data_IF_848748871289
#
_entry.id   IF_848748871289
#
_cell.length_a   1.000
_cell.length_b   1.000
_cell.length_c   1.000
_cell.angle_alpha   90.00
_cell.angle_beta   90.00
_cell.angle_gamma   90.00
#
_symmetry.space_group_name_H-M   'P 1'
#
loop_
_entity.id
_entity.type
_entity.pdbx_description
1 polymer ?
#
# COMPACT_ATOMS: atom_id res chain seq x y z
N UNK A 1 -7.17 51.40 73.21
CA UNK A 1 -6.42 51.62 74.10
C UNK A 1 -4.71 51.56 73.73
N UNK A 2 -4.09 52.83 73.84
CA UNK A 2 -2.86 53.01 73.95
C UNK A 2 -1.81 52.37 72.84
N UNK A 3 -0.95 53.17 71.80
CA UNK A 3 -0.38 54.48 71.59
C UNK A 3 1.01 53.67 71.72
N UNK A 4 2.15 54.46 70.62
CA UNK A 4 3.27 55.22 71.21
C UNK A 4 4.28 54.10 69.97
N UNK A 5 4.53 55.35 69.23
CA UNK A 5 5.32 56.25 68.81
C UNK A 5 6.50 55.98 68.88
N UNK A 6 7.54 55.90 67.75
CA UNK A 6 8.50 56.87 67.62
C UNK A 6 9.88 56.93 65.96
N UNK A 7 9.53 57.64 65.90
CA UNK A 7 10.51 57.78 64.70
C UNK A 7 11.75 58.74 65.46
N UNK A 8 13.11 59.02 64.54
CA UNK A 8 13.70 59.08 63.31
C UNK A 8 14.61 58.53 63.73
N UNK A 9 16.07 58.08 62.43
CA UNK A 9 16.97 58.31 62.01
C UNK A 9 17.63 58.11 60.30
N UNK A 10 17.68 59.33 59.93
CA UNK A 10 18.40 59.06 58.22
C UNK A 10 19.83 59.02 58.48
N UNK A 11 20.79 58.01 57.74
CA UNK A 11 21.48 58.00 56.72
C UNK A 11 21.73 57.82 55.52
N UNK A 12 22.29 58.66 54.91
CA UNK A 12 22.72 58.88 53.52
C UNK A 12 24.06 57.62 53.24
N UNK A 13 23.62 56.78 52.38
CA UNK A 13 24.25 55.73 51.87
C UNK A 13 24.23 55.98 50.72
N UNK A 14 26.13 56.41 49.83
CA UNK A 14 26.05 56.79 48.42
C UNK A 14 25.61 55.70 47.77
N UNK A 15 25.07 55.48 46.63
CA UNK A 15 24.65 54.57 45.74
C UNK A 15 26.03 54.50 44.52
N UNK A 16 26.97 53.60 44.48
CA UNK A 16 27.72 53.92 43.48
C UNK A 16 27.10 52.18 42.14
N UNK A 17 26.76 52.96 41.27
CA UNK A 17 26.19 52.07 40.09
C UNK A 17 26.96 51.05 39.38
N UNK A 18 26.89 50.10 39.87
CA UNK A 18 27.89 49.00 38.87
C UNK A 18 27.34 48.58 37.58
N UNK A 19 27.53 49.18 36.83
CA UNK A 19 26.87 48.61 35.28
C UNK A 19 27.77 47.06 34.89
N UNK A 20 27.16 46.36 34.98
CA UNK A 20 27.29 44.82 34.75
C UNK A 20 26.92 45.10 32.90
N UNK A 21 27.88 44.98 32.30
CA UNK A 21 27.68 44.76 30.75
C UNK A 21 27.30 42.98 30.66
N UNK A 22 26.25 42.33 30.57
CA UNK A 22 25.91 41.05 30.07
C UNK A 22 26.42 41.12 28.55
N UNK A 23 27.37 39.98 28.68
CA UNK A 23 27.06 40.04 27.11
C UNK A 23 26.12 38.64 26.85
N UNK A 24 25.51 38.83 26.17
CA UNK A 24 24.93 38.29 25.09
C UNK A 24 25.61 37.08 24.37
N UNK A 25 25.70 36.04 24.57
CA UNK A 25 26.12 34.66 23.88
C UNK A 25 25.18 34.62 23.14
N UNK A 26 24.65 34.91 21.75
CA UNK A 26 24.11 34.26 20.57
C UNK A 26 25.00 32.70 19.99
N UNK A 27 24.70 32.15 20.94
CA UNK A 27 25.23 30.64 20.20
C UNK A 27 24.11 30.49 18.89
N UNK A 28 24.95 30.51 18.10
CA UNK A 28 24.14 30.45 15.94
C UNK A 28 23.91 28.78 16.22
N UNK A 29 22.97 28.58 16.53
CA UNK A 29 22.28 27.27 16.17
C UNK A 29 22.42 27.04 14.73
N UNK A 30 23.87 26.08 14.37
CA UNK A 30 24.56 25.80 13.31
C UNK A 30 23.24 24.84 12.64
N UNK A 31 23.00 24.59 11.35
CA UNK A 31 21.59 23.93 11.08
C UNK A 31 22.64 22.87 11.17
N UNK A 32 21.81 21.79 11.60
CA UNK A 32 21.77 20.45 11.91
C UNK A 32 21.90 19.63 10.35
N UNK A 33 22.72 19.73 9.49
CA UNK A 33 22.83 19.26 8.17
C UNK A 33 22.01 18.18 8.12
N UNK A 34 21.03 18.38 7.26
CA UNK A 34 20.21 16.99 7.11
C UNK A 34 20.79 16.00 6.74
N UNK A 35 20.75 14.78 6.96
CA UNK A 35 20.84 13.69 7.08
C UNK A 35 20.81 13.46 5.90
N UNK A 36 21.64 12.95 4.80
CA UNK A 36 21.35 12.28 3.30
C UNK A 36 20.21 11.47 3.22
N UNK A 37 19.21 11.20 2.70
CA UNK A 37 18.28 10.33 2.58
C UNK A 37 19.05 9.02 2.64
N UNK A 38 18.64 7.95 3.55
CA UNK A 38 18.85 6.80 2.93
C UNK A 38 18.90 6.22 1.75
N UNK A 39 20.35 5.34 1.21
CA UNK A 39 20.07 4.75 -0.23
C UNK A 39 18.97 3.22 -0.89
N UNK A 40 18.38 3.59 0.56
CA UNK A 40 16.96 3.13 -0.29
C UNK A 40 15.93 3.47 -0.66
N UNK A 41 15.55 4.34 -0.92
CA UNK A 41 14.70 5.41 -1.03
C UNK A 41 15.02 5.37 -2.79
N UNK A 42 13.50 5.10 -3.72
CA UNK A 42 13.63 5.68 -5.06
C UNK A 42 14.19 7.27 -5.69
N UNK A 43 15.37 7.38 -6.20
CA UNK A 43 16.25 8.17 -5.92
C UNK A 43 15.73 9.05 -7.84
N UNK A 44 14.82 7.89 -8.59
CA UNK A 44 14.32 8.96 -10.16
C UNK A 44 13.68 10.17 -9.63
N UNK A 45 13.66 10.75 -10.60
CA UNK A 45 12.88 12.17 -10.59
C UNK A 45 11.76 12.02 -10.42
N UNK A 46 10.74 12.60 -9.63
CA UNK A 46 9.29 12.69 -9.83
C UNK A 46 9.07 13.40 -10.72
N UNK A 47 8.30 13.37 -11.26
CA UNK A 47 7.33 14.35 -12.77
C UNK A 47 6.69 15.17 -11.55
N UNK A 48 6.59 16.44 -12.20
CA UNK A 48 6.27 17.65 -11.91
C UNK A 48 4.84 17.58 -11.52
N UNK A 49 3.92 16.48 -12.12
CA UNK A 49 2.40 16.27 -11.72
C UNK A 49 2.26 15.99 -10.65
N UNK A 50 3.39 15.29 -10.05
CA UNK A 50 3.24 14.50 -8.61
C UNK A 50 3.57 15.18 -7.42
N UNK A 51 3.75 16.29 -7.73
CA UNK A 51 4.62 17.36 -6.74
C UNK A 51 3.45 18.13 -5.89
N UNK A 52 3.03 17.45 -4.28
CA UNK A 52 2.05 18.67 -3.81
C UNK A 52 2.65 19.58 -2.61
N UNK A 53 2.16 20.53 -2.29
CA UNK A 53 2.40 21.31 -1.27
C UNK A 53 2.16 20.53 -0.16
N UNK A 54 2.59 20.93 1.28
CA UNK A 54 1.98 20.58 2.30
C UNK A 54 0.39 20.87 2.62
N UNK A 55 0.00 21.93 2.08
CA UNK A 55 -1.42 22.35 2.20
C UNK A 55 -2.62 21.32 1.19
N UNK A 56 -2.04 20.83 0.31
CA UNK A 56 -2.78 20.04 -0.03
C UNK A 56 -2.82 18.64 0.33
N UNK A 57 -1.47 18.07 0.53
CA UNK A 57 -1.57 16.77 1.95
C UNK A 57 -2.23 16.46 2.86
N UNK A 58 -2.74 18.12 3.63
CA UNK A 58 -3.29 17.95 4.65
C UNK A 58 -4.95 17.86 4.45
N UNK A 59 -5.58 18.50 2.97
CA UNK A 59 -6.66 18.02 2.81
C UNK A 59 -7.23 17.11 3.30
N UNK A 60 -8.49 16.93 3.86
CA UNK A 60 -9.12 15.58 3.66
C UNK A 60 -8.73 14.20 3.00
N UNK A 61 -8.71 13.23 3.77
CA UNK A 61 -7.78 12.40 2.90
C UNK A 61 -9.04 12.05 1.58
N UNK A 62 -9.13 11.32 0.50
CA UNK A 62 -9.71 11.26 -0.58
C UNK A 62 -10.22 12.29 -1.30
N UNK A 63 -9.40 13.54 -1.18
CA UNK A 63 -9.52 14.41 -1.89
C UNK A 63 -8.73 14.39 -3.05
N UNK A 64 -9.68 14.66 -4.06
CA UNK A 64 -9.03 15.12 -5.48
C UNK A 64 -7.80 15.80 -5.54
N UNK A 65 -6.70 16.35 -5.68
CA UNK A 65 -6.00 17.59 -5.86
C UNK A 65 -5.58 17.54 -7.19
N UNK A 66 -5.60 16.67 -8.49
CA UNK A 66 -5.69 17.27 -9.90
C UNK A 66 -5.64 15.44 -10.46
N UNK A 67 -6.23 15.96 -11.66
CA UNK A 67 -6.09 15.20 -12.48
C UNK A 67 -5.76 15.51 -14.39
N UNK A 68 -4.92 14.84 -15.00
CA UNK A 68 -4.42 15.13 -16.01
C UNK A 68 -4.42 13.92 -16.85
N UNK A 69 -5.68 14.18 -18.03
CA UNK A 69 -5.44 13.07 -19.12
C UNK A 69 -4.49 12.60 -19.59
N UNK A 70 -4.15 11.16 -20.00
CA UNK A 70 -3.09 10.67 -20.56
C UNK A 70 -3.81 10.28 -22.33
N UNK A 71 -2.60 10.07 -23.16
CA UNK A 71 -2.86 9.71 -24.21
C UNK A 71 -1.89 8.69 -24.93
N UNK A 72 -2.01 8.00 -25.88
CA UNK A 72 -1.34 7.43 -26.26
C UNK A 72 -0.68 6.20 -25.72
N UNK A 73 -1.60 5.45 -24.58
CA UNK A 73 -1.28 3.89 -23.82
C UNK A 73 -1.62 3.54 -24.71
N UNK A 74 -0.77 2.49 -25.18
CA UNK A 74 -0.83 1.11 -26.36
C UNK A 74 -1.70 -0.01 -25.69
N UNK A 75 -1.85 -0.32 -24.62
CA UNK A 75 -2.99 -1.41 -24.58
C UNK A 75 -4.60 -0.69 -24.51
N UNK A 76 -4.85 0.51 -23.47
CA UNK A 76 -5.76 1.57 -23.74
C UNK A 76 -6.69 1.92 -24.56
N UNK A 77 -5.52 2.18 -25.70
CA UNK A 77 -6.30 2.36 -27.50
C UNK A 77 -6.70 4.12 -27.30
N UNK A 78 -8.18 4.19 -27.43
CA UNK A 78 -8.56 5.55 -27.52
C UNK A 78 -9.67 5.96 -26.15
N UNK A 79 -9.43 5.05 -24.88
CA UNK A 79 -10.30 5.24 -24.06
C UNK A 79 -9.50 6.74 -23.02
N UNK A 80 -10.53 6.96 -22.74
CA UNK A 80 -10.23 8.55 -21.55
C UNK A 80 -9.53 7.76 -20.48
N UNK A 81 -8.04 8.09 -20.45
CA UNK A 81 -7.52 7.51 -19.16
C UNK A 81 -6.92 8.68 -18.78
N UNK A 82 -6.60 8.95 -17.41
CA UNK A 82 -6.41 10.10 -16.33
C UNK A 82 -5.34 9.18 -15.22
N UNK A 83 -4.05 10.62 -14.94
CA UNK A 83 -3.35 10.01 -14.17
C UNK A 83 -4.06 11.04 -12.76
N UNK A 84 -3.93 10.91 -11.53
CA UNK A 84 -4.80 11.27 -10.40
C UNK A 84 -4.11 11.47 -9.41
N UNK A 85 -4.05 12.77 -8.52
CA UNK A 85 -3.07 13.17 -7.62
C UNK A 85 -4.53 13.28 -6.41
N UNK A 86 -3.99 13.27 -5.21
CA UNK A 86 -5.13 12.83 -4.02
C UNK A 86 -4.72 12.82 -2.32
N UNK A 87 -5.57 13.76 -1.93
CA UNK A 87 -4.88 13.49 -0.37
C UNK A 87 -5.44 12.11 0.25
N UNK A 88 -3.57 11.21 1.15
CA UNK A 88 -4.08 9.85 1.39
C UNK A 88 -3.70 10.33 2.92
N UNK A 89 -3.54 9.07 3.88
CA UNK A 89 -3.09 8.89 4.95
C UNK A 89 -2.06 7.83 4.88
N UNK A 90 -0.76 8.04 5.69
CA UNK A 90 0.24 6.96 5.92
C UNK A 90 -0.40 5.56 7.37
N UNK A 91 0.39 4.63 7.09
CA UNK A 91 0.21 3.81 8.59
C UNK A 91 -0.13 4.50 9.89
N UNK A 92 0.52 5.63 9.68
CA UNK A 92 0.52 6.46 11.10
C UNK A 92 -0.26 7.57 11.39
N UNK A 93 -1.28 7.59 10.01
CA UNK A 93 -2.33 8.77 10.18
C UNK A 93 -1.75 9.93 9.24
N UNK A 94 -0.23 10.07 9.18
CA UNK A 94 0.11 11.35 9.11
C UNK A 94 -0.21 11.60 7.03
N UNK A 95 -0.35 12.91 6.74
CA UNK A 95 -0.46 14.00 5.40
C UNK A 95 0.40 12.98 4.52
N UNK A 96 -0.01 12.32 3.57
CA UNK A 96 1.07 11.77 2.24
C UNK A 96 0.40 12.13 1.11
N UNK A 97 0.43 12.12 0.05
CA UNK A 97 0.16 12.07 -1.47
C UNK A 97 -0.19 11.11 -1.88
N UNK A 98 -1.30 10.71 -2.19
CA UNK A 98 -1.64 9.46 -3.27
C UNK A 98 -1.94 9.48 -4.45
N UNK A 99 -1.64 8.71 -5.47
CA UNK A 99 -1.88 8.21 -7.04
C UNK A 99 -2.67 7.36 -7.57
N UNK A 100 -3.40 7.41 -8.64
CA UNK A 100 -3.58 6.26 -9.26
C UNK A 100 -4.18 6.41 -10.96
N UNK A 101 -4.20 5.37 -11.47
CA UNK A 101 -4.57 5.66 -12.92
C UNK A 101 -5.91 5.71 -12.73
N UNK A 102 -7.08 6.76 -13.70
CA UNK A 102 -8.74 6.48 -13.86
C UNK A 102 -8.87 5.86 -15.19
N UNK A 103 -9.61 5.35 -15.66
CA UNK A 103 -10.05 4.88 -17.17
C UNK A 103 -11.34 4.90 -16.90
N UNK A 104 -11.77 5.83 -17.90
CA UNK A 104 -13.31 5.43 -18.75
C UNK A 104 -14.29 4.60 -19.69
N UNK A 105 -14.86 4.02 -19.64
CA UNK A 105 -15.48 3.65 -20.73
C UNK A 105 -15.85 4.59 -21.73
N UNK A 106 -16.06 4.02 -22.86
CA UNK A 106 -16.70 4.80 -24.46
C UNK A 106 -17.71 6.17 -23.49
N UNK A 107 -18.70 5.49 -23.00
CA UNK A 107 -20.20 6.34 -22.36
C UNK A 107 -20.10 6.71 -21.01
N UNK A 108 -19.91 6.73 -20.20
CA UNK A 108 -19.93 7.64 -18.29
C UNK A 108 -21.85 8.15 -18.45
N UNK A 109 -22.52 7.53 -17.36
CA UNK A 109 -23.59 7.96 -17.31
C UNK A 109 -23.81 7.74 -15.58
N UNK A 110 -24.73 8.02 -15.15
CA UNK A 110 -24.52 8.49 -13.85
C UNK A 110 -24.77 6.56 -13.08
N UNK A 111 -24.20 6.75 -11.81
CA UNK A 111 -24.02 5.13 -11.26
C UNK A 111 -23.54 3.76 -12.20
N UNK A 112 -22.65 4.53 -13.39
CA UNK A 112 -21.45 3.80 -14.15
C UNK A 112 -20.36 2.89 -13.08
N UNK A 113 -20.29 1.24 -13.24
CA UNK A 113 -20.51 0.54 -12.28
C UNK A 113 -18.44 0.67 -12.38
N UNK A 114 -17.84 1.09 -10.99
CA UNK A 114 -16.36 0.96 -11.05
C UNK A 114 -15.93 -0.36 -10.37
N UNK A 115 -14.66 -0.79 -11.33
CA UNK A 115 -14.16 -1.87 -10.48
C UNK A 115 -12.13 -1.05 -10.40
N UNK A 116 -12.31 -1.37 -9.36
CA UNK A 116 -10.32 -0.98 -8.85
C UNK A 116 -9.91 -2.40 -8.46
N UNK A 117 -8.74 -2.20 -9.57
CA UNK A 117 -7.94 -3.25 -9.99
C UNK A 117 -6.85 -3.28 -9.01
N UNK A 118 -6.63 -3.88 -7.97
CA UNK A 118 -5.30 -3.80 -7.15
C UNK A 118 -4.13 -4.62 -7.44
N UNK A 119 -3.12 -4.29 -8.62
CA UNK A 119 -2.25 -5.23 -9.45
C UNK A 119 -0.97 -5.70 -8.11
N UNK A 120 -0.28 -6.63 -8.84
CA UNK A 120 0.43 -7.43 -8.30
C UNK A 120 2.10 -6.28 -8.44
N UNK A 121 1.81 -5.09 -8.30
CA UNK A 121 2.48 -4.29 -8.98
C UNK A 121 4.33 -4.95 -7.92
N UNK A 122 4.17 -5.43 -6.27
CA UNK A 122 5.51 -5.99 -6.28
C UNK A 122 6.92 -5.34 -6.36
N UNK A 123 6.84 -3.92 -6.22
CA UNK A 123 8.36 -3.37 -7.17
C UNK A 123 8.72 -2.42 -6.08
N UNK A 124 9.86 -2.17 -6.31
CA UNK A 124 10.53 -0.81 -5.03
C UNK A 124 10.54 0.54 -6.16
N UNK A 125 10.36 0.50 -6.84
CA UNK A 125 10.23 1.66 -8.48
C UNK A 125 9.09 2.31 -8.35
N UNK A 126 9.42 3.49 -8.36
CA UNK A 126 7.77 4.43 -8.81
C UNK A 126 7.40 4.20 -9.69
N UNK A 127 8.04 4.20 -10.94
CA UNK A 127 8.04 4.32 -12.14
C UNK A 127 7.30 2.91 -12.56
N UNK A 128 7.01 1.73 -11.95
CA UNK A 128 6.31 0.76 -12.05
C UNK A 128 5.21 0.47 -12.01
N UNK A 129 4.71 1.72 -10.82
CA UNK A 129 2.73 1.82 -10.78
C UNK A 129 2.33 2.47 -11.98
N UNK A 130 0.55 2.19 -11.72
CA UNK A 130 0.05 1.84 -12.64
C UNK A 130 -0.43 3.49 -13.54
N UNK A 131 -0.50 4.41 -12.36
CA UNK A 131 -0.23 5.97 -13.15
C UNK A 131 0.74 6.54 -13.51
N UNK A 132 1.88 6.32 -13.23
CA UNK A 132 3.24 6.73 -13.69
C UNK A 132 3.66 6.06 -14.51
N UNK A 133 3.33 4.48 -14.87
CA UNK A 133 3.58 3.98 -16.26
C UNK A 133 2.31 4.49 -17.33
N UNK A 134 1.01 5.13 -17.01
CA UNK A 134 0.66 5.11 -18.05
C UNK A 134 0.92 5.63 -19.65
N UNK A 135 1.77 6.57 -19.59
CA UNK A 135 2.47 7.14 -20.77
C UNK A 135 3.70 6.28 -21.26
N UNK A 136 4.01 5.26 -20.62
CA UNK A 136 5.15 4.66 -20.64
C UNK A 136 5.17 3.80 -22.77
N UNK A 137 6.91 4.50 -23.14
CA UNK A 137 6.42 4.14 -23.89
C UNK A 137 6.60 2.71 -24.38
N UNK A 138 5.99 2.10 -25.75
CA UNK A 138 6.08 0.49 -25.94
C UNK A 138 7.31 -0.06 -25.73
N UNK A 139 7.21 -1.27 -25.03
CA UNK A 139 9.00 -1.78 -25.21
C UNK A 139 9.73 -1.01 -23.52
N UNK A 140 9.20 -1.00 -22.92
CA UNK A 140 9.19 -0.37 -21.48
C UNK A 140 9.36 -1.50 -20.57
N UNK A 141 10.50 -1.50 -19.71
CA UNK A 141 9.88 -2.23 -18.73
C UNK A 141 8.73 -2.05 -17.93
N UNK A 142 8.27 -0.66 -17.86
CA UNK A 142 7.13 -0.02 -16.95
C UNK A 142 5.92 -0.23 -18.36
N UNK A 143 5.78 -0.27 -19.24
CA UNK A 143 4.94 -0.70 -20.11
C UNK A 143 4.26 -1.82 -19.95
N UNK A 144 5.71 -3.30 -20.52
CA UNK A 144 5.31 -4.61 -20.01
C UNK A 144 4.88 -4.90 -18.39
N UNK A 145 5.35 -3.95 -17.42
CA UNK A 145 4.90 -4.23 -16.25
C UNK A 145 3.76 -4.30 -15.92
N UNK A 146 3.27 -3.12 -16.34
CA UNK A 146 1.44 -2.84 -16.41
C UNK A 146 0.65 -3.56 -17.09
N UNK A 147 0.96 -4.47 -18.48
CA UNK A 147 0.43 -4.53 -19.90
C UNK A 147 -0.52 -5.49 -19.25
N UNK A 148 -0.55 -6.48 -18.05
CA UNK A 148 -1.35 -7.15 -17.65
C UNK A 148 -2.65 -6.35 -17.04
N UNK A 149 -2.29 -5.81 -16.12
CA UNK A 149 -3.47 -4.73 -15.75
C UNK A 149 -4.48 -3.77 -16.75
N UNK A 150 -3.79 -3.39 -17.96
CA UNK A 150 -4.34 -2.95 -18.26
C UNK A 150 -4.72 -3.78 -19.87
N UNK A 151 -4.81 -4.36 -19.75
CA UNK A 151 -5.55 -5.48 -20.51
C UNK A 151 -6.33 -6.25 -19.55
N UNK A 152 -6.55 -6.46 -18.26
CA UNK A 152 -7.62 -6.93 -17.84
C UNK A 152 -8.96 -5.57 -17.40
N UNK A 153 -8.02 -4.71 -17.25
CA UNK A 153 -9.13 -3.20 -17.19
C UNK A 153 -9.39 -3.29 -18.50
N UNK A 154 -9.17 -3.25 -20.46
CA UNK A 154 -10.00 -3.29 -21.29
C UNK A 154 -11.25 -4.34 -20.87
N UNK A 155 -11.21 -6.01 -20.14
CA UNK A 155 -12.16 -6.53 -20.10
C UNK A 155 -13.03 -5.78 -19.46
N UNK A 156 -13.43 -5.05 -18.61
CA UNK A 156 -13.65 -3.96 -17.54
C UNK A 156 -14.78 -2.66 -18.46
N UNK A 157 -13.79 -2.03 -19.55
CA UNK A 157 -14.26 -1.16 -20.25
C UNK A 157 -14.69 -1.55 -21.25
N UNK A 158 -15.00 -2.48 -21.72
CA UNK A 158 -15.64 -3.27 -22.64
C UNK A 158 -17.45 -3.69 -21.93
N UNK A 159 -16.97 -3.73 -21.51
CA UNK A 159 -19.05 -3.98 -20.36
C UNK A 159 -18.75 -2.62 -19.89
N UNK A 160 -18.55 -1.17 -20.26
CA UNK A 160 -19.24 0.06 -20.13
C UNK A 160 -18.67 -0.01 -18.52
N UNK A 161 -17.98 -0.53 -17.83
CA UNK A 161 -17.49 -0.29 -16.48
C UNK A 161 -16.13 0.74 -16.34
N UNK A 162 -16.30 1.91 -15.52
CA UNK A 162 -15.19 2.13 -14.69
C UNK A 162 -13.55 1.38 -14.69
N UNK A 163 -12.53 2.08 -14.33
CA UNK A 163 -11.40 1.38 -14.04
C UNK A 163 -10.72 1.83 -13.09
N UNK A 164 -10.51 1.77 -12.17
CA UNK A 164 -9.56 2.43 -11.09
C UNK A 164 -8.29 1.46 -10.89
N UNK A 165 -7.23 1.97 -10.83
CA UNK A 165 -5.83 1.25 -10.69
C UNK A 165 -5.01 2.20 -9.90
N UNK A 166 -4.58 1.99 -8.39
CA UNK A 166 -4.15 2.84 -7.59
C UNK A 166 -3.03 2.28 -7.28
N UNK A 167 -1.77 3.29 -7.01
CA UNK A 167 -0.73 2.92 -6.97
C UNK A 167 -0.16 2.90 -5.39
N UNK A 168 -0.91 1.89 -4.69
CA UNK A 168 -1.03 1.39 -3.37
C UNK A 168 0.37 1.21 -2.86
N UNK A 169 1.22 1.13 -3.10
CA UNK A 169 2.35 0.89 -2.92
C UNK A 169 3.03 2.47 -2.51
N UNK A 170 2.50 3.43 -2.67
CA UNK A 170 2.55 5.03 -2.46
C UNK A 170 3.34 5.39 -3.33
N UNK A 171 3.49 6.56 -3.07
CA UNK A 171 4.60 7.38 -3.95
C UNK A 171 6.39 7.59 -3.84
N UNK A 172 6.63 6.25 -2.85
CA UNK A 172 8.18 6.18 -2.29
C UNK A 172 8.13 4.37 -2.98
N UNK A 173 7.27 3.19 -3.03
CA UNK A 173 7.30 2.55 -3.57
C UNK A 173 7.47 1.07 -1.84
N UNK A 174 6.64 1.66 -1.27
CA UNK A 174 6.50 0.99 0.27
C UNK A 174 6.16 -0.35 0.39
N UNK A 175 6.70 -0.94 -0.51
CA UNK A 175 5.85 -2.24 -0.68
C UNK A 175 5.99 -3.11 0.76
N UNK A 176 4.81 -3.73 1.01
CA UNK A 176 4.39 -4.26 2.01
C UNK A 176 3.93 -3.81 3.16
N UNK A 177 3.94 -2.73 3.16
CA UNK A 177 3.17 -1.08 4.42
C UNK A 177 1.71 -1.35 3.65
N UNK A 178 0.85 -2.81 4.07
CA UNK A 178 -0.31 -2.96 3.87
C UNK A 178 -1.27 -2.31 4.29
N UNK A 179 -1.01 -1.41 5.34
CA UNK A 179 -2.01 -0.59 6.25
C UNK A 179 -2.15 0.65 5.46
N UNK A 180 -1.11 1.14 4.94
CA UNK A 180 -1.32 2.61 3.82
C UNK A 180 -1.55 1.95 2.73
N UNK A 181 -1.73 0.86 2.24
CA UNK A 181 -1.96 0.69 0.28
C UNK A 181 -3.14 0.61 0.68
N UNK A 182 -4.10 -0.16 1.75
CA UNK A 182 -5.13 -0.43 1.88
C UNK A 182 -5.88 1.01 2.16
N UNK A 183 -5.39 2.34 2.83
CA UNK A 183 -6.17 3.87 2.65
C UNK A 183 -5.76 4.15 1.18
N UNK A 184 -4.62 4.07 0.75
CA UNK A 184 -4.66 4.55 -0.78
C UNK A 184 -5.86 4.37 -1.57
N UNK A 185 -6.05 2.83 -1.73
CA UNK A 185 -7.10 2.38 -2.51
C UNK A 185 -8.00 3.05 -1.95
N UNK A 186 -8.78 3.22 -0.66
CA UNK A 186 -10.12 3.87 0.23
C UNK A 186 -9.85 5.05 -0.67
N UNK A 187 -8.76 5.93 -0.79
CA UNK A 187 -8.73 7.10 -1.53
C UNK A 187 -8.84 7.22 -2.73
N UNK A 188 -8.12 6.56 -3.40
CA UNK A 188 -8.55 6.80 -4.78
C UNK A 188 -9.95 6.20 -5.21
N UNK A 189 -10.64 5.79 -4.57
CA UNK A 189 -11.55 5.62 -4.65
C UNK A 189 -12.96 6.87 -4.49
N UNK A 190 -12.45 7.26 -2.99
CA UNK A 190 -13.18 8.63 -2.69
C UNK A 190 -12.67 9.90 -3.68
N UNK A 191 -11.64 9.91 -4.28
CA UNK A 191 -11.15 11.04 -5.03
C UNK A 191 -11.60 10.87 -6.53
N UNK A 192 -12.52 9.67 -6.88
CA UNK A 192 -12.96 9.53 -8.00
C UNK A 192 -14.60 9.53 -7.91
N UNK A 193 -14.83 9.18 -6.96
CA UNK A 193 -16.56 9.38 -7.01
C UNK A 193 -17.14 10.77 -6.29
N UNK A 194 -16.02 11.53 -5.38
CA UNK A 194 -16.66 12.76 -4.94
C UNK A 194 -16.25 13.97 -5.90
N UNK A 195 -15.53 13.92 -6.78
CA UNK A 195 -15.32 14.47 -7.86
C UNK A 195 -15.88 14.83 -9.12
N UNK A 196 -15.87 15.96 -9.46
CA UNK A 196 -17.07 15.91 -10.74
C UNK A 196 -16.42 15.51 -12.00
N UNK A 197 -14.92 15.47 -11.99
CA UNK A 197 -14.13 15.01 -13.34
C UNK A 197 -14.55 14.01 -14.10
N UNK A 198 -15.06 12.53 -13.34
CA UNK A 198 -14.81 11.75 -13.88
C UNK A 198 -16.17 11.17 -13.94
N UNK A 199 -16.93 12.19 -13.58
CA UNK A 199 -18.73 11.57 -13.72
C UNK A 199 -19.09 10.88 -13.22
N UNK A 200 -18.59 9.83 -12.22
CA UNK A 200 -18.50 8.85 -10.76
C UNK A 200 -19.46 8.72 -9.67
N UNK A 201 -19.55 10.13 -9.45
CA UNK A 201 -20.35 10.57 -8.37
C UNK A 201 -21.45 9.47 -7.25
N UNK A 202 -22.25 8.80 -8.22
CA UNK A 202 -23.24 7.83 -8.25
C UNK A 202 -22.98 6.65 -8.12
N UNK A 203 -21.60 6.26 -8.20
CA UNK A 203 -21.13 4.79 -8.70
C UNK A 203 -20.41 3.82 -7.80
N UNK A 204 -21.14 2.69 -7.72
CA UNK A 204 -20.47 1.32 -7.00
C UNK A 204 -19.63 1.22 -7.30
N UNK A 205 -18.53 0.70 -6.08
CA UNK A 205 -17.46 0.15 -6.61
C UNK A 205 -17.00 -1.35 -6.21
N UNK A 206 -16.48 -1.87 -6.59
CA UNK A 206 -16.04 -3.58 -6.55
C UNK A 206 -14.25 -3.85 -6.36
N UNK A 207 -13.95 -3.95 -5.28
CA UNK A 207 -12.27 -3.65 -5.57
C UNK A 207 -12.46 -5.68 -5.88
N UNK A 208 -10.73 -5.58 -6.70
CA UNK A 208 -10.21 -6.62 -6.90
C UNK A 208 -8.75 -6.88 -6.88
N UNK A 209 -7.90 -7.77 -6.60
CA UNK A 209 -6.91 -8.20 -6.73
C UNK A 209 -6.45 -9.64 -6.09
N UNK A 210 -5.04 -9.53 -7.03
CA UNK A 210 -4.69 -11.18 -6.86
C UNK A 210 -2.92 -10.93 -5.98
N UNK A 211 -2.69 -11.84 -5.13
CA UNK A 211 -1.30 -11.82 -4.39
C UNK A 211 -0.97 -10.94 -3.82
N UNK A 212 0.12 -10.01 -4.18
CA UNK A 212 0.17 -8.49 -3.26
C UNK A 212 -0.65 -7.77 -3.28
N UNK A 213 -1.29 -7.50 -5.05
CA UNK A 213 -2.22 -7.05 -5.08
C UNK A 213 -3.60 -7.18 -4.01
N UNK A 214 -4.22 -8.79 -4.38
CA UNK A 214 -4.81 -9.28 -3.14
C UNK A 214 -5.44 -8.85 -1.90
N UNK A 215 -3.76 -8.73 -1.20
CA UNK A 215 -3.34 -8.52 0.27
C UNK A 215 -3.57 -6.90 0.36
N UNK A 216 -3.45 -6.07 -0.53
CA UNK A 216 -3.63 -4.22 -0.82
C UNK A 216 -5.55 -4.93 -0.16
N UNK A 217 -6.16 -5.28 -1.31
CA UNK A 217 -7.90 -5.84 -1.40
C UNK A 217 -8.34 -5.86 -0.26
N UNK A 218 -7.79 -6.88 1.06
CA UNK A 218 -8.13 -7.23 1.45
C UNK A 218 -7.99 -6.06 3.14
N UNK A 219 -7.11 -5.64 3.00
CA UNK A 219 -6.55 -4.30 4.00
C UNK A 219 -7.44 -3.40 3.30
N UNK A 220 -7.73 -2.76 2.14
CA UNK A 220 -8.33 -1.64 2.06
C UNK A 220 -10.58 -1.76 2.63
N UNK A 221 -11.03 -3.07 1.86
CA UNK A 221 -11.94 -3.75 2.66
C UNK A 221 -11.99 -3.90 4.26
N UNK A 222 -10.67 -4.19 5.02
CA UNK A 222 -10.96 -4.14 6.69
C UNK A 222 -11.04 -3.20 6.93
N UNK A 223 -10.08 -1.62 6.25
CA UNK A 223 -10.42 -0.65 6.72
C UNK A 223 -11.71 0.27 6.25
N UNK A 224 -12.35 -0.22 5.57
CA UNK A 224 -13.17 0.59 5.08
C UNK A 224 -14.47 0.80 5.78
N UNK A 225 -14.79 0.56 7.12
CA UNK A 225 -15.85 0.71 7.79
C UNK A 225 -15.24 1.59 8.85
N UNK A 226 -14.41 1.89 8.95
CA UNK A 226 -13.77 3.02 10.17
C UNK A 226 -12.85 3.94 9.68
N UNK A 227 -12.18 3.96 8.11
CA UNK A 227 -11.18 4.88 7.57
C UNK A 227 -11.96 5.60 6.46
N UNK A 228 -12.91 5.43 5.47
CA UNK A 228 -13.79 5.48 4.44
C UNK A 228 -14.91 5.07 4.62
N UNK A 229 -15.97 4.99 5.67
CA UNK A 229 -17.59 4.32 5.63
C UNK A 229 -18.38 5.18 4.97
N UNK A 230 -17.97 6.32 4.19
CA UNK A 230 -18.95 6.24 3.27
C UNK A 230 -18.63 6.54 1.72
N UNK A 231 -17.66 5.71 1.78
CA UNK A 231 -17.28 5.52 0.28
C UNK A 231 -18.39 4.25 -0.12
N UNK A 232 -18.85 4.43 -2.01
CA UNK A 232 -19.74 3.35 -2.24
C UNK A 232 -18.80 1.96 -2.73
N UNK A 233 -18.07 1.37 -2.16
CA UNK A 233 -17.66 -0.14 -1.93
C UNK A 233 -18.24 -0.84 -1.59
N UNK A 234 -19.01 -1.84 -2.54
CA UNK A 234 -20.26 -2.57 -1.79
C UNK A 234 -19.60 -3.83 -2.34
N UNK A 235 -18.37 -4.64 -2.35
CA UNK A 235 -17.98 -5.78 -2.06
C UNK A 235 -16.03 -5.91 -2.84
N UNK A 236 -15.68 -6.87 -2.36
CA UNK A 236 -14.03 -7.30 -2.63
C UNK A 236 -13.56 -8.58 -3.07
N UNK A 237 -13.42 -8.90 -4.00
CA UNK A 237 -12.57 -10.46 -4.36
C UNK A 237 -11.00 -10.33 -4.42
N UNK A 238 -10.59 -11.04 -3.46
CA UNK A 238 -9.14 -11.50 -3.27
C UNK A 238 -8.43 -12.56 -3.31
N UNK A 239 -7.75 -13.14 -4.68
CA UNK A 239 -7.11 -14.42 -4.37
C UNK A 239 -5.06 -14.24 -4.09
N UNK A 240 -5.03 -15.77 -3.86
CA UNK A 240 -3.51 -15.81 -4.09
C UNK A 240 -3.00 -14.96 -2.89
N UNK A 241 -3.79 -14.42 -1.50
CA UNK A 241 -3.20 -13.29 -0.84
C UNK A 241 -2.37 -14.04 0.25
N UNK A 242 -0.58 -13.88 0.29
CA UNK A 242 -0.24 -13.48 1.29
C UNK A 242 -0.51 -13.29 2.38
N UNK A 243 -1.15 -13.63 3.38
CA UNK A 243 -1.42 -13.25 4.39
C UNK A 243 -0.54 -12.95 5.77
N UNK A 244 0.20 -13.71 5.82
CA UNK A 244 1.25 -14.09 7.15
C UNK A 244 2.33 -13.26 6.54
N UNK A 245 3.27 -12.48 6.32
CA UNK A 245 4.81 -11.85 6.14
C UNK A 245 5.78 -13.01 7.07
N UNK A 246 5.75 -12.76 8.25
CA UNK A 246 6.21 -13.94 9.38
C UNK A 246 6.64 -14.88 8.69
N UNK A 247 5.35 -15.93 8.14
CA UNK A 247 5.75 -17.23 7.63
C UNK A 247 6.09 -16.98 6.30
N UNK A 248 5.32 -16.19 5.69
CA UNK A 248 6.57 -16.19 4.31
C UNK A 248 7.49 -15.64 4.20
N UNK A 249 8.21 -14.89 5.27
CA UNK A 249 9.84 -14.80 5.06
C UNK A 249 10.32 -16.13 5.29
N UNK A 250 9.63 -16.85 6.51
CA UNK A 250 10.42 -18.33 7.02
C UNK A 250 10.26 -19.18 6.05
N UNK A 251 9.28 -19.38 5.38
CA UNK A 251 9.30 -20.15 3.62
C UNK A 251 10.59 -20.12 2.60
N UNK A 252 10.56 -18.61 2.91
CA UNK A 252 11.73 -18.40 1.48
C UNK A 252 12.88 -18.19 1.69
N UNK A 253 13.35 -17.83 3.39
CA UNK A 253 14.31 -18.26 3.97
C UNK A 253 15.03 -20.30 3.80
N UNK A 254 13.80 -20.89 4.20
CA UNK A 254 14.19 -22.33 3.99
C UNK A 254 14.12 -22.76 2.58
N UNK A 255 14.42 -21.84 1.92
CA UNK A 255 14.25 -22.36 0.22
C UNK A 255 15.86 -21.85 -0.11
N UNK A 256 16.75 -21.35 1.00
CA UNK A 256 17.54 -20.67 0.72
C UNK A 256 18.60 -21.05 -0.02
N UNK A 257 18.96 -21.77 0.15
CA UNK A 257 20.39 -23.43 -0.69
C UNK A 257 19.72 -23.92 -2.14
N UNK A 258 18.50 -23.36 -2.49
CA UNK A 258 18.27 -23.49 -4.05
C UNK A 258 18.18 -22.02 -5.25
N UNK A 259 18.70 -21.78 -5.83
CA UNK A 259 18.03 -20.74 -6.58
C UNK A 259 17.19 -20.41 -6.34
N UNK A 260 16.60 -19.07 -5.65
CA UNK A 260 15.68 -18.89 -5.40
C UNK A 260 15.10 -17.35 -5.81
N UNK A 261 14.21 -17.02 -6.35
CA UNK A 261 13.61 -15.53 -6.89
C UNK A 261 12.77 -15.34 -5.65
N UNK A 262 12.08 -16.48 -4.84
CA UNK A 262 11.23 -15.84 -4.13
C UNK A 262 12.12 -14.98 -2.77
N UNK A 263 13.45 -15.40 -2.55
CA UNK A 263 14.10 -14.23 -1.90
C UNK A 263 13.83 -12.71 -1.93
N UNK A 264 13.59 -12.60 -3.19
CA UNK A 264 13.96 -11.09 -3.93
C UNK A 264 12.48 -10.50 -2.88
N UNK A 265 11.09 -11.36 -3.15
CA UNK A 265 10.07 -10.54 -2.61
C UNK A 265 10.37 -10.18 -1.07
N UNK A 266 10.96 -11.24 -0.33
CA UNK A 266 11.16 -10.81 1.14
C UNK A 266 11.73 -9.61 1.34
N UNK A 267 13.03 -9.03 0.53
CA UNK A 267 14.03 -8.74 0.59
C UNK A 267 13.08 -6.99 0.28
N UNK A 268 12.39 -7.31 -1.05
CA UNK A 268 11.58 -6.01 -1.61
C UNK A 268 10.70 -5.51 -0.34
N UNK A 269 10.24 -6.57 0.13
CA UNK A 269 8.94 -6.26 1.36
C UNK A 269 9.72 -5.71 2.51
N UNK A 270 10.75 -5.87 3.44
CA UNK A 270 11.87 -5.44 4.19
C UNK A 270 12.22 -3.88 3.62
N UNK A 271 12.50 -3.79 2.41
CA UNK A 271 12.87 -2.10 2.53
C UNK A 271 11.43 -1.46 1.79
N UNK A 272 10.57 -2.07 1.44
CA UNK A 272 9.60 -0.83 1.23
C UNK A 272 8.74 -0.76 2.70
N UNK A 273 8.86 -1.58 3.64
CA UNK A 273 8.37 -1.13 5.14
C UNK A 273 9.27 -0.67 5.23
N UNK A 274 10.58 -0.88 5.95
CA UNK A 274 11.88 0.27 5.95
C UNK A 274 11.91 1.52 5.23
N UNK A 275 10.80 2.12 4.48
CA UNK A 275 10.58 3.52 3.53
C UNK A 275 9.28 3.93 4.69
N UNK A 276 8.54 3.14 4.51
CA UNK A 276 7.24 3.48 5.64
C UNK A 276 7.33 3.85 6.86
N UNK A 277 8.03 2.45 7.72
CA UNK A 277 7.91 2.89 9.24
C UNK A 277 9.70 3.37 9.76
N UNK A 278 10.16 3.39 8.60
CA UNK A 278 11.65 4.51 9.13
C UNK A 278 12.89 3.45 9.77
N UNK A 279 14.23 4.13 9.41
CA UNK A 279 15.12 3.08 9.48
C UNK A 279 14.97 2.72 11.41
N UNK A 280 15.05 3.82 12.32
CA UNK A 280 14.55 3.78 13.73
C UNK A 280 13.82 2.29 14.47
N UNK A 281 12.97 2.01 13.76
CA UNK A 281 12.03 0.98 13.90
C UNK A 281 12.47 -0.11 13.40
N UNK A 282 12.55 -0.31 12.23
CA UNK A 282 13.19 -1.59 11.26
C UNK A 282 14.44 -1.86 11.10
N UNK A 283 15.44 -0.61 10.93
CA UNK A 283 16.85 -0.85 10.37
C UNK A 283 17.07 -1.95 9.27
N UNK A 284 16.60 -2.38 8.61
CA UNK A 284 16.89 -2.91 7.51
C UNK A 284 18.05 -2.90 6.61
N UNK A 285 18.17 -1.54 6.28
CA UNK A 285 19.68 -1.46 5.63
C UNK A 285 20.68 -1.68 6.26
N UNK A 286 20.57 -1.03 7.69
CA UNK A 286 21.63 -0.67 7.85
C UNK A 286 22.45 -1.73 8.79
N UNK A 287 21.47 -3.30 8.59
CA UNK A 287 22.07 -4.82 9.49
C UNK A 287 22.75 -5.20 8.39
N UNK A 288 22.30 -5.01 6.85
CA UNK A 288 22.64 -5.59 5.73
C UNK A 288 23.97 -5.53 5.64
N UNK A 289 24.60 -6.71 4.71
CA UNK A 289 26.03 -7.04 4.19
C UNK A 289 26.40 -5.74 3.54
N UNK A 290 27.77 -5.41 2.77
CA UNK A 290 28.03 -5.11 1.84
C UNK A 290 27.38 -5.42 0.53
N UNK A 291 27.20 -6.58 0.15
CA UNK A 291 26.37 -7.20 -1.20
C UNK A 291 25.43 -6.72 -1.03
N UNK A 292 24.40 -6.84 0.13
CA UNK A 292 23.28 -6.69 0.30
C UNK A 292 22.99 -5.69 0.18
N UNK A 293 23.25 -4.54 0.58
CA UNK A 293 23.40 -3.05 0.32
C UNK A 293 23.76 -2.61 -1.16
N UNK A 294 24.28 -3.08 -1.80
CA UNK A 294 24.88 -3.27 -3.49
C UNK A 294 23.81 -3.14 -3.79
N UNK A 295 22.74 -4.83 -3.48
CA UNK A 295 21.78 -5.55 -4.27
C UNK A 295 20.53 -4.41 -4.36
N UNK A 296 20.13 -3.76 -2.74
CA UNK A 296 19.54 -2.61 -2.77
C UNK A 296 19.46 -1.75 -3.13
N UNK A 297 20.48 -0.96 -3.49
CA UNK A 297 20.73 0.28 -3.85
C UNK A 297 20.84 0.37 -5.83
N UNK A 298 20.77 -1.03 -5.99
CA UNK A 298 20.32 -1.08 -7.28
C UNK A 298 18.77 -1.26 -7.20
N UNK A 299 18.35 -1.97 -6.73
CA UNK A 299 17.10 -2.80 -6.77
C UNK A 299 15.78 -1.35 -6.62
N UNK A 300 16.36 -0.60 -5.83
CA UNK A 300 15.32 0.49 -5.44
C UNK A 300 14.24 1.26 -6.41
N UNK A 301 14.99 1.12 -7.72
CA UNK A 301 13.84 2.07 -8.87
C UNK A 301 13.27 0.74 -9.50
N UNK A 302 13.58 -0.47 -9.08
CA UNK A 302 13.50 -1.79 -10.05
C UNK A 302 11.77 -2.18 -10.31
N UNK A 303 11.27 -2.46 -11.32
CA UNK A 303 9.72 -3.51 -11.44
C UNK A 303 10.39 -4.90 -10.97
N UNK A 304 8.92 -5.07 -10.67
CA UNK A 304 9.29 -7.02 -10.06
C UNK A 304 10.16 -7.94 -10.65
N UNK A 305 10.10 -7.91 -11.96
CA UNK A 305 10.99 -9.23 -12.81
C UNK A 305 12.80 -8.96 -12.38
N UNK A 306 13.21 -7.22 -12.76
CA UNK A 306 14.45 -7.18 -12.28
C UNK A 306 14.86 -7.07 -11.19
N UNK A 307 13.99 -6.70 -10.04
CA UNK A 307 14.47 -6.74 -8.65
C UNK A 307 14.57 -8.50 -8.25
N UNK A 308 13.48 -9.35 -8.96
CA UNK A 308 13.45 -10.66 -8.41
C UNK A 308 14.85 -11.30 -9.01
N UNK A 309 15.45 -10.92 -10.24
CA UNK A 309 16.37 -11.37 -11.14
C UNK A 309 17.51 -10.78 -10.18
N UNK A 310 17.60 -9.59 -9.62
CA UNK A 310 19.14 -8.78 -9.47
C UNK A 310 18.77 -10.01 -7.73
N UNK A 311 18.17 -10.06 -7.59
CA UNK A 311 18.01 -10.57 -5.91
C UNK A 311 17.89 -12.41 -6.07
N UNK A 312 18.28 -12.92 -6.99
CA UNK A 312 18.17 -14.20 -7.36
C UNK A 312 19.85 -14.81 -6.97
N UNK A 313 19.57 -16.15 -6.16
CA UNK A 313 20.67 -16.53 -5.22
C UNK A 313 21.02 -16.21 -4.46
N UNK A 314 20.38 -15.22 -3.70
CA UNK A 314 20.54 -14.36 -2.48
C UNK A 314 20.31 -15.46 -1.23
N UNK A 315 20.46 -15.25 -0.02
CA UNK A 315 20.24 -15.86 1.14
C UNK A 315 20.17 -14.70 2.05
N UNK A 316 19.25 -15.41 3.63
CA UNK A 316 19.63 -14.54 4.31
C UNK A 316 21.17 -14.20 5.02
N UNK A 317 22.31 -15.09 4.49
CA UNK A 317 23.65 -15.04 5.24
C UNK A 317 24.14 -14.41 4.53
N UNK A 318 23.98 -14.39 3.24
CA UNK A 318 24.68 -13.42 1.81
C UNK A 318 23.86 -11.73 2.13
N UNK A 319 22.48 -11.77 2.26
CA UNK A 319 21.86 -10.32 2.26
C UNK A 319 22.55 -9.45 3.75
N UNK A 320 22.42 -10.35 5.11
CA UNK A 320 22.51 -10.18 6.31
C UNK A 320 23.43 -10.60 7.05
N UNK A 321 23.90 -11.55 6.99
CA UNK A 321 25.21 -12.14 7.71
C UNK A 321 24.23 -13.09 8.76
N UNK A 322 22.78 -13.03 8.67
CA UNK A 322 22.30 -13.90 9.12
C UNK A 322 21.35 -15.24 8.73
N UNK A 323 21.21 -16.88 9.10
CA UNK A 323 21.03 -17.46 8.71
C UNK A 323 19.40 -17.54 8.95
N UNK A 324 18.53 -17.17 9.78
CA UNK A 324 17.69 -16.62 10.32
C UNK A 324 16.94 -14.99 10.29
N UNK A 325 16.43 -14.82 9.40
CA UNK A 325 15.54 -13.66 9.82
C UNK A 325 14.06 -12.89 10.63
N UNK A 326 14.16 -14.42 10.94
CA UNK A 326 12.87 -13.95 12.37
C UNK A 326 13.70 -13.84 13.84
N UNK A 327 15.14 -14.58 13.58
CA UNK A 327 15.97 -13.73 14.72
C UNK A 327 15.69 -12.23 15.18
N UNK A 328 15.49 -11.38 14.13
CA UNK A 328 15.08 -9.86 13.92
C UNK A 328 13.77 -9.62 14.95
N UNK A 329 13.34 -9.71 15.85
CA UNK A 329 12.15 -9.08 16.38
C UNK A 329 11.43 -7.94 16.01
N UNK A 330 12.16 -7.27 15.98
CA UNK A 330 11.98 -5.34 15.50
C UNK A 330 11.24 -6.15 13.78
N UNK A 331 11.59 -6.89 13.01
CA UNK A 331 11.31 -7.09 11.70
C UNK A 331 9.99 -7.50 11.36
N UNK A 332 10.13 -8.71 13.08
CA UNK A 332 9.25 -9.51 12.62
C UNK A 332 7.56 -8.88 13.22
N UNK A 333 8.05 -8.15 14.15
CA UNK A 333 6.82 -7.22 14.84
C UNK A 333 6.33 -6.38 13.90
N UNK A 334 6.79 -5.54 12.89
CA UNK A 334 5.94 -4.96 11.49
C UNK A 334 5.57 -5.94 11.08
N UNK A 335 6.45 -6.43 10.62
CA UNK A 335 5.48 -8.01 9.30
C UNK A 335 4.39 -8.49 9.96
N UNK A 336 4.05 -8.56 11.23
CA UNK A 336 2.84 -9.03 12.16
C UNK A 336 1.81 -7.83 11.68
N UNK A 337 1.94 -6.49 12.16
CA UNK A 337 1.26 -5.58 11.61
C UNK A 337 0.45 -5.41 10.05
N UNK A 338 1.39 -5.51 9.86
CA UNK A 338 1.19 -5.47 8.14
C UNK A 338 0.67 -6.95 7.26
N UNK A 339 0.27 -7.90 8.50
CA UNK A 339 -0.13 -9.59 8.08
C UNK A 339 -1.39 -9.44 8.40
N UNK A 340 -2.52 -10.38 7.84
CA UNK A 340 -4.00 -10.42 7.92
C UNK A 340 -4.37 -11.33 9.21
N UNK A 341 -3.58 -12.28 9.28
CA UNK A 341 -3.47 -13.68 10.46
C UNK A 341 -3.36 -12.25 11.64
N UNK A 342 -3.03 -11.43 11.35
CA UNK A 342 -2.90 -10.49 13.17
C UNK A 342 -3.35 -9.20 13.17
N UNK A 343 -3.90 -8.78 11.64
CA UNK A 343 -4.90 -7.58 11.98
C UNK A 343 -5.96 -7.46 12.43
N UNK A 344 -6.23 -6.77 13.62
CA UNK A 344 -7.23 -6.79 13.82
C UNK A 344 -8.98 -6.48 13.24
N UNK A 345 -8.93 -5.18 12.37
CA UNK A 345 -10.61 -4.73 11.36
C UNK A 345 -10.41 -6.12 11.12
N UNK A 346 -12.19 -6.40 10.44
CA UNK A 346 -12.70 -7.19 9.86
C UNK A 346 -13.98 -6.19 8.55
N UNK A 347 -13.99 -7.11 7.59
CA UNK A 347 -14.77 -6.25 6.22
C UNK A 347 -16.04 -6.40 7.00
N UNK A 348 -17.10 -5.80 6.00
CA UNK A 348 -18.36 -5.78 6.60
C UNK A 348 -19.19 -5.86 5.25
N UNK A 349 -18.37 -5.69 4.18
CA UNK A 349 -18.81 -6.00 2.51
C UNK A 349 -18.75 -7.38 2.16
N UNK A 350 -19.21 -7.89 1.22
CA UNK A 350 -19.15 -9.25 1.06
C UNK A 350 -17.62 -9.61 0.27
N UNK A 351 -17.48 -10.88 0.32
CA UNK A 351 -15.98 -11.14 -0.19
C UNK A 351 -15.65 -12.82 -0.82
N UNK A 352 -15.19 -12.12 -1.97
CA UNK A 352 -14.85 -13.46 -2.96
C UNK A 352 -13.64 -14.07 -2.61
N UNK A 353 -13.24 -15.07 -1.84
CA UNK A 353 -11.37 -15.35 -1.46
C UNK A 353 -11.36 -16.29 -2.39
N UNK A 354 -9.92 -16.48 -2.86
CA UNK A 354 -9.63 -17.98 -4.29
C UNK A 354 -8.57 -17.70 -4.28
N UNK A 355 -7.63 -19.30 -4.19
CA UNK A 355 -6.77 -19.63 -4.49
C UNK A 355 -6.28 -20.87 -5.03
N UNK A 356 -5.04 -21.75 -4.85
CA UNK A 356 -5.07 -23.08 -5.58
C UNK A 356 -4.24 -23.90 -3.93
N UNK A 357 -4.98 -24.87 -3.91
CA UNK A 357 -4.38 -25.74 -2.89
C UNK A 357 -2.73 -25.92 -2.95
N UNK A 358 -2.55 -26.46 -4.43
CA UNK A 358 -1.22 -26.49 -4.34
C UNK A 358 -0.29 -25.27 -4.41
N UNK A 359 -0.41 -24.36 -4.25
CA UNK A 359 0.11 -23.01 -4.17
C UNK A 359 1.35 -23.31 -2.91
N UNK A 360 2.65 -24.05 -3.22
CA UNK A 360 3.43 -23.23 -1.81
C UNK A 360 3.82 -22.68 -1.68
N UNK A 361 4.28 -21.28 -2.77
CA UNK A 361 4.29 -19.86 -2.17
C UNK A 361 3.39 -18.96 -1.32
N UNK A 362 2.09 -19.78 -1.85
CA UNK A 362 0.95 -18.87 -0.77
C UNK A 362 0.03 -19.21 -0.41
N UNK A 363 0.12 -20.55 0.44
CA UNK A 363 -0.73 -21.73 0.59
C UNK A 363 -2.25 -21.29 1.01
N UNK A 364 -3.18 -22.24 0.25
CA UNK A 364 -4.59 -21.60 0.30
C UNK A 364 -5.20 -21.80 1.85
N UNK A 365 -4.43 -22.48 2.78
CA UNK A 365 -4.67 -22.74 4.08
C UNK A 365 -4.97 -21.66 5.03
N UNK A 366 -3.56 -20.68 5.04
CA UNK A 366 -3.64 -19.90 5.46
C UNK A 366 -4.10 -18.42 5.28
N UNK A 367 -4.94 -18.08 4.14
CA UNK A 367 -5.75 -17.51 3.69
C UNK A 367 -7.57 -18.33 4.62
N UNK A 368 -7.42 -19.53 4.46
CA UNK A 368 -9.01 -19.97 5.06
C UNK A 368 -8.81 -20.04 6.50
N UNK A 369 -7.67 -19.38 7.38
CA UNK A 369 -7.80 -19.57 8.78
C UNK A 369 -7.96 -18.22 9.10
N UNK A 370 -7.44 -16.65 7.86
CA UNK A 370 -8.73 -15.81 8.17
C UNK A 370 -10.14 -15.57 7.82
N UNK A 371 -10.08 -16.37 6.74
CA UNK A 371 -11.80 -16.56 6.33
C UNK A 371 -12.56 -17.48 7.78
N UNK A 372 -11.85 -18.32 8.45
CA UNK A 372 -12.49 -18.89 9.70
C UNK A 372 -12.44 -17.42 11.07
N UNK A 373 -11.53 -17.09 11.01
CA UNK A 373 -11.15 -15.90 12.06
C UNK A 373 -12.48 -14.66 11.61
N UNK A 374 -12.81 -14.02 10.60
CA UNK A 374 -13.14 -13.41 9.92
C UNK A 374 -15.29 -13.86 10.25
N UNK A 375 -15.11 -15.00 10.06
CA UNK A 375 -16.75 -16.20 10.44
C UNK A 375 -17.28 -16.12 11.78
N UNK A 376 -16.12 -16.41 12.64
CA UNK A 376 -16.42 -16.39 14.02
C UNK A 376 -16.39 -15.25 14.96
N UNK A 377 -16.08 -14.08 13.82
CA UNK A 377 -16.32 -12.62 14.45
C UNK A 377 -17.07 -12.16 13.94
N UNK A 378 -17.76 -12.36 12.85
CA UNK A 378 -19.10 -11.88 11.91
C UNK A 378 -19.90 -12.76 10.75
N UNK A 379 -20.56 -13.85 12.14
CA UNK A 379 -21.20 -15.05 11.26
C UNK A 379 -21.69 -15.02 10.18
N UNK A 380 -22.65 -13.95 9.75
CA UNK A 380 -23.54 -13.31 8.47
C UNK A 380 -22.72 -13.11 7.33
N UNK A 381 -20.93 -12.71 7.78
CA UNK A 381 -20.36 -12.12 6.34
C UNK A 381 -20.66 -12.72 5.45
N UNK A 382 -21.13 -12.42 4.42
CA UNK A 382 -21.41 -13.26 3.07
C UNK A 382 -19.88 -13.46 2.26
N UNK A 383 -19.27 -14.57 2.23
CA UNK A 383 -17.87 -15.34 2.13
C UNK A 383 -18.10 -16.25 1.35
N UNK A 384 -17.30 -16.14 -0.11
CA UNK A 384 -17.48 -17.27 -1.05
C UNK A 384 -15.65 -17.62 -1.22
N UNK A 385 -15.89 -18.61 -0.66
CA UNK A 385 -14.21 -19.53 -0.56
C UNK A 385 -14.32 -20.42 -1.73
N UNK A 386 -13.45 -19.71 -2.72
CA UNK A 386 -13.54 -20.63 -3.76
C UNK A 386 -12.11 -21.51 -4.25
N UNK A 387 -11.34 -22.29 -4.12
CA UNK A 387 -10.25 -22.78 -3.96
C UNK A 387 -10.74 -23.31 -5.70
N UNK A 388 -9.26 -23.33 -6.04
CA UNK A 388 -8.88 -23.18 -7.48
C UNK A 388 -7.75 -24.44 -7.77
N UNK A 389 -8.52 -25.70 -8.61
CA UNK A 389 -7.54 -26.72 -9.28
C UNK A 389 -6.55 -25.95 -9.98
N UNK A 390 -4.99 -25.62 -9.88
CA UNK A 390 -4.52 -25.00 -10.49
C UNK A 390 -2.91 -25.66 -10.23
N UNK A 391 -2.17 -25.79 -10.90
CA UNK A 391 -0.38 -26.63 -10.20
C UNK A 391 0.15 -25.40 -9.48
N UNK A 392 -0.04 -23.84 -10.35
CA UNK A 392 0.38 -23.08 -9.57
C UNK A 392 -0.33 -22.07 -9.19
N UNK A 393 0.17 -20.80 -8.61
CA UNK A 393 0.02 -19.51 -8.34
C UNK A 393 -0.61 -18.62 -9.33
N UNK A 394 -0.15 -18.81 -10.69
CA UNK A 394 -0.57 -18.06 -11.49
C UNK A 394 -1.97 -18.63 -11.88
N UNK A 395 -2.23 -20.19 -11.89
CA UNK A 395 -3.22 -20.67 -12.79
C UNK A 395 -4.16 -20.68 -12.32
N UNK A 396 -4.46 -20.11 -10.59
CA UNK A 396 -4.93 -20.01 -9.77
C UNK A 396 -6.38 -18.96 -10.10
N UNK A 397 -5.24 -17.91 -10.71
CA UNK A 397 -5.42 -16.30 -11.09
C UNK A 397 -6.20 -16.55 -12.08
N UNK A 398 -5.41 -17.45 -13.31
CA UNK A 398 -6.43 -17.29 -14.56
C UNK A 398 -7.60 -18.08 -14.55
N UNK A 399 -7.90 -19.36 -13.97
CA UNK A 399 -8.77 -20.16 -13.96
C UNK A 399 -10.02 -19.60 -13.04
N UNK A 400 -9.64 -18.48 -11.91
CA UNK A 400 -10.54 -17.90 -11.10
C UNK A 400 -11.32 -16.95 -12.22
N UNK A 401 -10.79 -16.13 -12.94
CA UNK A 401 -11.20 -14.94 -13.53
C UNK A 401 -12.93 -14.88 -14.25
N UNK A 402 -13.04 -15.58 -14.56
CA UNK A 402 -14.45 -16.03 -14.92
C UNK A 402 -15.75 -15.97 -14.05
N UNK A 403 -15.47 -16.64 -13.04
CA UNK A 403 -15.80 -16.50 -11.76
C UNK A 403 -15.78 -15.06 -10.87
N UNK A 404 -14.81 -14.51 -11.09
CA UNK A 404 -14.38 -13.23 -10.26
C UNK A 404 -15.35 -12.55 -10.88
N UNK A 405 -15.30 -12.22 -12.23
CA UNK A 405 -16.01 -11.32 -13.29
C UNK A 405 -17.56 -11.52 -13.09
N UNK A 406 -18.54 -13.19 -13.22
CA UNK A 406 -19.46 -13.21 -12.87
C UNK A 406 -20.11 -12.61 -11.30
N UNK A 407 -18.98 -12.80 -10.61
CA UNK A 407 -19.43 -12.87 -8.73
C UNK A 407 -19.59 -10.61 -8.50
N UNK A 408 -18.27 -10.59 -9.38
CA UNK A 408 -18.91 -8.91 -9.31
C UNK A 408 -19.82 -8.26 -10.11
N UNK A 409 -20.02 -9.02 -11.59
CA UNK A 409 -21.54 -8.27 -12.13
C UNK A 409 -22.56 -8.32 -11.43
N UNK A 410 -22.95 -9.50 -10.52
CA UNK A 410 -24.10 -9.59 -9.68
C UNK A 410 -24.01 -9.12 -8.31
N UNK A 411 -22.82 -8.68 -8.08
CA UNK A 411 -22.86 -7.42 -6.77
C UNK A 411 -23.59 -6.07 -7.68
N UNK A 412 -22.90 -5.71 -8.37
CA UNK A 412 -23.21 -4.91 -8.91
C UNK A 412 -24.73 -4.29 -9.58
N UNK A 413 -25.51 -5.95 -10.34
CA UNK A 413 -26.81 -6.14 -10.18
C UNK A 413 -27.36 -5.94 -8.79
N UNK A 414 -26.96 -5.45 -7.94
CA UNK A 414 -27.87 -6.17 -6.63
C UNK A 414 -27.89 -7.04 -6.00
N UNK A 415 -28.04 -8.50 -6.87
CA UNK A 415 -28.45 -10.05 -6.21
C UNK A 415 -27.61 -9.95 -4.71
N UNK A 416 -28.45 -10.71 -4.12
CA UNK A 416 -27.65 -11.18 -2.35
C UNK A 416 -26.13 -12.07 -2.84
N UNK A 417 -25.42 -11.80 -2.29
CA UNK A 417 -24.09 -12.24 -2.37
C UNK A 417 -23.98 -13.53 -1.38
N UNK A 418 -23.50 -14.50 -2.43
CA UNK A 418 -23.56 -16.34 -1.76
C UNK A 418 -22.63 -16.22 -0.75
N UNK A 419 -23.32 -17.13 0.28
CA UNK A 419 -22.31 -17.24 1.47
C UNK A 419 -22.00 -18.73 1.75
N UNK A 420 -20.92 -19.06 0.70
CA UNK A 420 -20.35 -20.29 0.61
C UNK A 420 -19.04 -20.71 1.43
N UNK A 421 -18.35 -20.32 2.13
CA UNK A 421 -17.44 -20.12 2.86
C UNK A 421 -18.56 -21.11 4.42
N UNK A 422 -17.98 -22.45 4.28
CA UNK A 422 -18.20 -23.68 4.91
C UNK A 422 -17.87 -23.34 6.18
N UNK A 423 -18.16 -23.44 7.35
CA UNK A 423 -17.76 -23.80 8.73
C UNK A 423 -16.68 -24.71 8.64
N UNK A 424 -15.67 -25.20 8.58
CA UNK A 424 -14.26 -26.01 8.64
C UNK A 424 -14.58 -26.15 9.66
N UNK A 425 -14.85 -27.77 10.09
CA UNK A 425 -14.32 -28.71 11.72
C UNK A 425 -13.30 -28.35 12.35
N UNK A 426 -13.30 -27.48 13.38
CA UNK A 426 -12.16 -27.16 14.24
C UNK A 426 -11.37 -28.46 14.10
N UNK A 427 -10.48 -28.45 13.69
CA UNK A 427 -9.09 -29.42 13.88
C UNK A 427 -7.86 -29.30 14.90
#
# INVERSE_FOLDING_TARGET
MNAAHHHPLRRTGVLIAATAFLASTTTALTPTASAAPLPIWDNSPTPAFYHTTQAQRNMTHGTLIRAQRVYGNPVLGSHRAYRTVFASRNTFNKPITGSAAVVLPTKVKAGTPIVVINDMINSLGRSCQPSFALDAKHGTVYAEHNERAYKEALGYLKRGWAVILPDFLGMNGEYGANIMSGRVILDAVDAATTSTVFGLHTSKAVLTGYSGGGMATMYAAAQQPFYSPHSHIIAAAAGGTPVDLPWMVNLFQKLGDIPNPAFGYATGVLIGMEREYGSRRMNVYGRMTPLGKSIVRKSRTLCHDEMLKLSENQTPKTMFGVTDLLSMQDLVKVGRENSLTYYRPIPTMPLFIYGAYTDIGVPLSLMQRVVIRYKKARPHLPIVFAPQIGPNHMDAFRQAQPLVQRWMADRFAGKPAPNTAIAFPEG
#
